data_IF_693232491910
#
_entry.id   IF_693232491910
#
_cell.length_a   1.000
_cell.length_b   1.000
_cell.length_c   1.000
_cell.angle_alpha   90.00
_cell.angle_beta   90.00
_cell.angle_gamma   90.00
#
_symmetry.space_group_name_H-M   'P 1'
#
loop_
_entity.id
_entity.type
_entity.pdbx_description
1 polymer ?
#
# COMPACT_ATOMS: atom_id res chain seq x y z
N UNK A 1 1.51 -4.87 38.76
CA UNK A 1 2.36 -5.24 37.93
C UNK A 1 2.33 -6.58 36.97
N UNK A 2 2.18 -5.99 36.03
CA UNK A 2 2.36 -6.87 33.97
C UNK A 2 2.84 -5.93 33.02
N UNK A 3 3.76 -5.78 33.36
CA UNK A 3 5.23 -5.37 31.54
C UNK A 3 4.38 -6.52 30.76
N UNK A 4 4.45 -5.80 29.67
CA UNK A 4 4.23 -6.06 28.24
C UNK A 4 4.00 -5.12 27.04
N UNK A 5 5.50 -5.18 26.29
CA UNK A 5 5.83 -4.60 25.50
C UNK A 5 5.17 -4.17 24.83
N UNK A 6 5.08 -2.56 24.92
CA UNK A 6 4.36 -1.33 23.64
C UNK A 6 5.26 -0.74 23.65
N UNK A 7 6.26 -0.74 22.73
CA UNK A 7 7.08 0.08 22.09
C UNK A 7 8.46 -0.79 20.89
N UNK A 8 7.29 -0.96 19.86
CA UNK A 8 8.15 -1.52 19.08
C UNK A 8 7.13 -1.71 17.36
N UNK A 9 7.83 -0.39 16.37
CA UNK A 9 7.57 0.01 15.16
C UNK A 9 6.34 1.19 14.73
N UNK A 10 7.11 2.05 15.74
CA UNK A 10 6.36 3.81 15.15
C UNK A 10 7.54 4.09 14.22
N UNK A 11 8.16 3.92 13.24
CA UNK A 11 9.01 4.83 12.35
C UNK A 11 8.88 4.19 10.90
N UNK A 12 8.29 4.85 10.36
CA UNK A 12 7.59 4.66 8.94
C UNK A 12 6.69 5.75 8.54
N UNK A 13 7.47 6.78 8.74
CA UNK A 13 6.29 7.82 8.27
C UNK A 13 7.82 9.05 8.32
N UNK A 14 8.18 8.99 7.33
CA UNK A 14 9.29 10.42 6.82
C UNK A 14 9.83 9.68 5.39
N UNK A 15 9.36 9.44 4.12
CA UNK A 15 9.70 9.37 2.95
C UNK A 15 9.12 10.49 2.33
N UNK A 16 9.20 11.64 2.74
CA UNK A 16 9.31 12.61 1.73
C UNK A 16 10.68 13.60 1.45
N UNK A 17 10.81 13.95 0.63
CA UNK A 17 12.45 14.16 0.07
C UNK A 17 13.15 13.35 -0.72
N UNK A 18 12.67 12.51 -1.51
CA UNK A 18 14.12 12.56 -2.88
C UNK A 18 12.96 12.62 -4.17
N UNK A 19 12.25 13.58 -4.59
CA UNK A 19 11.86 13.99 -6.05
C UNK A 19 13.05 14.64 -6.37
N UNK A 20 13.86 13.32 -7.45
CA UNK A 20 14.60 14.22 -8.36
C UNK A 20 14.11 15.14 -8.96
N UNK A 21 15.05 16.37 -8.93
CA UNK A 21 14.21 17.47 -9.56
C UNK A 21 13.75 16.83 -11.05
N UNK A 22 12.91 17.83 -11.75
CA UNK A 22 12.96 17.88 -13.00
C UNK A 22 13.60 17.20 -14.04
N UNK A 23 12.93 15.95 -14.83
CA UNK A 23 14.30 15.60 -15.26
C UNK A 23 14.09 16.43 -16.38
N UNK A 24 15.16 16.97 -16.48
CA UNK A 24 15.47 16.85 -17.83
C UNK A 24 15.44 15.82 -18.47
N UNK A 25 14.65 15.19 -19.47
CA UNK A 25 14.60 14.54 -20.35
C UNK A 25 15.33 14.71 -21.28
N UNK A 26 16.89 14.46 -21.32
CA UNK A 26 17.66 14.53 -21.99
C UNK A 26 17.33 13.90 -23.32
N UNK A 27 16.21 14.54 -24.52
CA UNK A 27 15.68 13.94 -25.55
C UNK A 27 17.49 14.28 -26.72
N UNK A 28 16.94 13.13 -27.40
CA UNK A 28 18.27 12.97 -28.54
C UNK A 28 17.99 13.48 -29.56
N UNK A 29 17.78 14.99 -28.92
CA UNK A 29 17.90 15.85 -30.26
C UNK A 29 18.97 16.98 -30.22
N UNK A 30 18.62 16.89 -31.38
CA UNK A 30 19.89 18.13 -32.51
C UNK A 30 20.00 19.58 -31.72
N UNK A 31 21.18 19.93 -31.54
CA UNK A 31 21.26 21.25 -31.45
C UNK A 31 20.70 21.91 -32.77
N UNK A 32 21.12 22.93 -32.87
CA UNK A 32 20.96 23.60 -34.16
C UNK A 32 22.34 23.36 -34.97
N UNK A 33 23.44 23.53 -34.41
CA UNK A 33 24.80 23.01 -34.84
C UNK A 33 24.55 21.44 -34.92
N UNK A 34 24.00 20.87 -34.37
CA UNK A 34 24.31 18.87 -34.89
C UNK A 34 23.61 19.06 -35.82
N UNK A 35 21.97 19.49 -35.85
CA UNK A 35 21.37 19.56 -37.32
C UNK A 35 21.99 19.86 -38.99
N UNK A 36 22.81 21.02 -38.55
CA UNK A 36 23.20 21.36 -39.61
C UNK A 36 24.62 20.15 -40.18
N UNK A 37 24.90 19.61 -39.23
CA UNK A 37 26.20 18.85 -39.60
C UNK A 37 25.60 17.36 -39.82
N UNK A 38 24.58 17.40 -39.77
CA UNK A 38 23.89 16.23 -40.12
C UNK A 38 23.08 16.22 -41.39
N UNK A 39 22.77 17.54 -41.61
CA UNK A 39 21.82 17.79 -42.90
C UNK A 39 23.11 17.66 -44.35
N UNK A 40 24.46 18.58 -43.75
CA UNK A 40 25.39 18.34 -44.68
C UNK A 40 26.25 16.59 -44.65
N UNK A 41 25.80 16.15 -43.75
CA UNK A 41 26.38 14.66 -43.96
C UNK A 41 25.52 14.11 -44.28
N UNK A 42 24.33 14.06 -44.51
CA UNK A 42 22.98 13.21 -45.18
C UNK A 42 23.38 13.92 -46.83
N UNK A 43 23.33 14.89 -47.22
CA UNK A 43 23.42 15.16 -48.76
C UNK A 43 24.84 14.91 -49.06
N UNK A 44 26.58 14.55 -48.49
CA UNK A 44 27.32 14.06 -49.33
C UNK A 44 27.10 11.83 -49.42
N UNK A 45 26.24 11.79 -48.33
CA UNK A 45 25.81 10.21 -48.04
C UNK A 45 24.89 9.63 -49.52
N UNK A 46 25.91 8.40 -49.67
CA UNK A 46 24.81 8.15 -50.67
C UNK A 46 23.44 6.99 -50.07
N UNK A 47 22.53 7.11 -51.35
CA UNK A 47 21.26 7.25 -51.13
C UNK A 47 20.70 6.23 -50.20
N UNK A 48 21.21 4.79 -50.61
CA UNK A 48 21.00 3.30 -49.56
C UNK A 48 21.29 4.07 -48.35
N UNK A 49 22.55 4.17 -47.94
CA UNK A 49 22.78 4.83 -46.08
C UNK A 49 22.20 6.41 -46.00
N UNK A 50 21.68 6.89 -46.63
CA UNK A 50 21.25 8.14 -45.88
C UNK A 50 20.10 7.72 -45.76
N UNK A 51 19.12 6.80 -46.31
CA UNK A 51 17.93 6.03 -46.05
C UNK A 51 18.02 5.41 -44.65
N UNK A 52 18.73 4.91 -44.82
CA UNK A 52 18.98 3.73 -42.90
C UNK A 52 19.44 5.25 -42.33
N UNK A 53 20.30 5.88 -41.95
CA UNK A 53 20.29 6.61 -40.84
C UNK A 53 19.00 7.66 -40.73
N UNK A 54 18.18 8.08 -41.93
CA UNK A 54 17.02 8.45 -41.63
C UNK A 54 15.75 7.53 -40.96
N UNK A 55 16.06 6.62 -41.32
CA UNK A 55 15.11 5.31 -40.26
C UNK A 55 15.63 5.18 -39.42
N UNK A 56 17.00 5.03 -38.76
CA UNK A 56 17.21 5.10 -37.44
C UNK A 56 17.08 6.19 -36.66
N UNK A 57 17.10 7.03 -36.65
CA UNK A 57 16.92 8.53 -36.40
C UNK A 57 15.48 8.36 -36.02
N UNK A 58 14.45 8.26 -37.01
CA UNK A 58 12.83 7.75 -36.85
C UNK A 58 13.13 7.02 -35.68
N UNK A 59 13.26 5.77 -35.82
CA UNK A 59 12.89 4.55 -34.94
C UNK A 59 13.11 5.19 -33.35
N UNK A 60 14.69 6.47 -33.63
CA UNK A 60 15.15 6.55 -32.03
C UNK A 60 14.15 7.76 -31.33
N UNK A 61 13.41 8.58 -32.56
CA UNK A 61 12.52 10.01 -31.90
C UNK A 61 10.90 8.73 -31.53
N UNK A 62 10.62 7.80 -31.88
CA UNK A 62 9.74 7.02 -31.73
C UNK A 62 9.75 6.34 -30.48
N UNK A 63 11.12 5.91 -30.04
CA UNK A 63 11.49 5.28 -28.87
C UNK A 63 11.61 6.45 -28.14
N UNK A 64 11.48 7.34 -27.87
CA UNK A 64 11.96 8.63 -26.74
C UNK A 64 10.32 8.84 -26.27
N UNK A 65 9.85 9.09 -27.41
CA UNK A 65 8.06 9.36 -27.26
C UNK A 65 7.45 8.32 -26.91
N UNK A 66 7.60 6.92 -27.16
CA UNK A 66 7.01 5.76 -26.33
C UNK A 66 7.59 5.56 -24.53
N UNK A 67 8.91 6.27 -24.55
CA UNK A 67 8.96 6.49 -23.27
C UNK A 67 8.62 7.61 -22.30
N UNK A 68 8.31 8.23 -23.03
CA UNK A 68 7.59 9.72 -22.09
C UNK A 68 6.22 9.17 -21.62
N UNK A 69 5.70 8.67 -23.26
CA UNK A 69 4.32 8.32 -22.61
C UNK A 69 4.02 7.61 -21.27
N UNK A 70 5.19 6.39 -21.64
CA UNK A 70 5.10 5.24 -20.74
C UNK A 70 5.30 5.72 -19.15
N UNK A 71 6.04 7.04 -18.77
CA UNK A 71 6.68 7.37 -17.54
C UNK A 71 5.68 8.08 -17.30
N UNK A 72 4.81 8.98 -17.84
CA UNK A 72 3.81 9.92 -17.64
C UNK A 72 2.24 8.91 -17.09
N UNK A 73 2.55 7.90 -17.93
CA UNK A 73 1.58 6.92 -17.47
C UNK A 73 1.67 6.13 -15.87
N UNK A 74 2.74 5.71 -16.06
CA UNK A 74 3.59 5.33 -14.63
C UNK A 74 3.43 6.00 -13.18
N UNK A 75 3.69 7.39 -13.72
CA UNK A 75 3.66 8.78 -12.67
C UNK A 75 2.08 8.69 -12.06
N UNK A 76 1.22 8.78 -13.32
CA UNK A 76 -0.40 9.20 -13.03
C UNK A 76 -0.77 7.68 -12.17
N UNK A 77 -0.33 6.71 -12.74
CA UNK A 77 -0.97 5.49 -11.60
C UNK A 77 0.17 4.77 -10.31
N UNK A 78 1.39 5.43 -10.09
CA UNK A 78 2.26 5.57 -8.98
C UNK A 78 1.04 6.90 -8.09
N UNK A 79 0.54 7.92 -8.41
CA UNK A 79 -0.14 8.76 -7.54
C UNK A 79 -1.24 8.15 -7.14
N UNK A 80 -2.33 7.62 -8.03
CA UNK A 80 -2.91 6.63 -7.84
C UNK A 80 -3.15 5.76 -6.89
N UNK A 81 -1.95 4.98 -6.79
CA UNK A 81 -2.28 3.83 -5.80
C UNK A 81 -1.40 4.23 -4.67
N UNK A 82 -0.94 5.47 -3.97
CA UNK A 82 -1.16 5.80 -3.30
C UNK A 82 -1.51 6.45 -2.37
N UNK A 83 -2.66 7.32 -3.12
CA UNK A 83 -4.33 6.95 -2.60
C UNK A 83 -4.72 6.41 -2.64
N UNK A 84 -5.05 5.09 -2.93
CA UNK A 84 -5.87 3.55 -2.88
C UNK A 84 -5.33 3.15 -1.92
N UNK A 85 -3.84 3.15 -2.06
CA UNK A 85 -3.02 2.38 -0.55
C UNK A 85 -3.68 3.19 1.07
N UNK A 86 -3.37 4.11 1.04
CA UNK A 86 -3.90 5.13 2.09
C UNK A 86 -5.23 4.62 2.63
N UNK A 87 -6.15 4.48 1.27
CA UNK A 87 -7.54 4.97 1.81
C UNK A 87 -7.70 3.03 2.32
N UNK A 88 -7.16 1.84 1.59
CA UNK A 88 -7.29 0.73 1.45
C UNK A 88 -6.50 0.34 2.77
N UNK A 89 -5.66 0.81 3.58
CA UNK A 89 -4.79 0.61 5.08
C UNK A 89 -6.27 1.59 6.06
N UNK A 90 -6.60 2.62 5.54
CA UNK A 90 -7.77 2.92 6.56
C UNK A 90 -8.77 2.24 6.66
N UNK A 91 -9.39 1.45 5.58
CA UNK A 91 -10.49 0.31 5.86
C UNK A 91 -10.27 -0.82 6.59
N UNK A 92 -9.29 -1.36 6.39
CA UNK A 92 -8.41 -2.39 6.98
C UNK A 92 -8.25 -2.09 8.37
N UNK A 93 -8.08 -0.66 9.21
CA UNK A 93 -8.48 -0.35 10.46
C UNK A 93 -9.69 -0.44 10.75
N UNK A 94 -10.60 0.15 10.17
CA UNK A 94 -11.79 0.41 10.60
C UNK A 94 -12.68 -0.96 10.68
N UNK A 95 -12.75 -2.16 9.86
CA UNK A 95 -13.27 -3.32 9.97
C UNK A 95 -13.94 -3.28 10.68
N UNK A 96 -15.38 -3.78 10.96
CA UNK A 96 -16.43 -4.09 11.65
C UNK A 96 -15.96 -3.21 12.58
N UNK A 97 -15.28 -1.78 12.89
CA UNK A 97 -15.24 -0.81 14.48
C UNK A 97 -16.80 -0.74 14.81
N UNK A 98 -17.58 0.12 13.91
CA UNK A 98 -18.89 0.18 14.56
C UNK A 98 -19.66 -0.73 15.06
N UNK A 99 -19.89 -1.84 14.64
CA UNK A 99 -20.41 -3.21 15.20
C UNK A 99 -19.93 -3.35 16.62
N UNK A 100 -18.35 -3.33 16.42
CA UNK A 100 -17.52 -3.20 18.00
C UNK A 100 -17.92 -2.67 18.66
N UNK A 101 -17.56 -1.03 18.19
CA UNK A 101 -18.49 -0.31 19.38
C UNK A 101 -19.87 -0.73 19.92
N UNK A 102 -20.71 -0.95 19.00
CA UNK A 102 -22.28 -0.84 19.37
C UNK A 102 -22.36 -2.21 20.43
N UNK A 103 -21.51 -3.02 20.00
CA UNK A 103 -21.43 -4.44 21.16
C UNK A 103 -20.96 -4.18 22.19
N UNK A 104 -20.08 -3.83 22.12
CA UNK A 104 -19.40 -2.93 23.31
C UNK A 104 -20.07 -2.20 24.25
N UNK A 105 -21.16 -1.31 23.72
CA UNK A 105 -22.23 -0.66 24.51
C UNK A 105 -22.75 -1.20 25.11
N UNK A 106 -23.77 -2.12 24.24
CA UNK A 106 -24.44 -3.12 24.67
C UNK A 106 -24.29 -3.47 26.05
N UNK A 107 -22.73 -4.30 26.19
CA UNK A 107 -22.63 -5.25 26.98
C UNK A 107 -22.09 -4.33 28.28
N UNK A 108 -21.80 -2.57 28.08
CA UNK A 108 -21.69 -1.99 29.51
C UNK A 108 -22.90 -1.46 29.39
N UNK A 109 -24.35 -1.26 29.06
CA UNK A 109 -25.41 -0.91 28.82
C UNK A 109 -26.23 -2.40 30.23
N UNK A 110 -26.22 -3.53 29.76
CA UNK A 110 -26.01 -4.70 30.38
C UNK A 110 -25.48 -4.51 31.93
N UNK A 111 -24.30 -4.32 31.90
CA UNK A 111 -23.82 -4.36 33.17
C UNK A 111 -23.95 -3.27 34.33
N UNK A 112 -24.31 -2.07 33.38
CA UNK A 112 -25.02 -0.86 34.24
C UNK A 112 -26.54 -1.29 35.22
N UNK A 113 -27.58 -1.78 33.98
CA UNK A 113 -28.69 -2.00 34.52
C UNK A 113 -28.90 -2.77 35.22
N UNK A 114 -27.97 -4.47 35.44
CA UNK A 114 -27.77 -5.08 36.30
C UNK A 114 -27.49 -4.86 37.31
N UNK A 115 -26.58 -4.38 37.83
CA UNK A 115 -25.97 -3.91 39.04
C UNK A 115 -26.45 -3.67 39.81
N UNK A 116 -27.84 -3.04 40.19
CA UNK A 116 -28.15 -2.96 41.57
C UNK A 116 -29.16 -4.41 41.46
N UNK A 117 -29.12 -5.32 40.86
CA UNK A 117 -29.67 -6.86 40.86
C UNK A 117 -28.60 -7.13 41.81
N UNK A 118 -27.13 -7.32 41.18
CA UNK A 118 -25.89 -8.14 42.13
C UNK A 118 -25.98 -7.28 43.23
N UNK A 119 -25.90 -5.81 43.52
CA UNK A 119 -25.78 -5.38 44.73
C UNK A 119 -26.95 -5.40 46.02
N UNK A 120 -27.93 -5.88 45.58
CA UNK A 120 -29.25 -5.92 45.93
C UNK A 120 -28.77 -7.96 46.63
N UNK A 121 -28.79 -8.22 45.83
CA UNK A 121 -28.31 -10.03 46.20
C UNK A 121 -26.89 -10.15 47.15
N UNK A 122 -26.05 -9.51 46.52
CA UNK A 122 -24.66 -9.33 47.24
C UNK A 122 -25.23 -8.67 48.68
N UNK A 123 -25.82 -7.56 49.08
CA UNK A 123 -26.70 -7.25 50.50
C UNK A 123 -27.38 -8.01 51.43
N UNK A 124 -28.12 -9.02 50.09
CA UNK A 124 -29.35 -9.87 50.90
C UNK A 124 -28.06 -11.36 51.64
N UNK A 125 -27.30 -11.63 50.87
CA UNK A 125 -26.40 -12.58 51.24
C UNK A 125 -25.54 -12.32 53.05
N UNK A 126 -25.48 -11.07 52.94
CA UNK A 126 -24.73 -10.30 54.02
C UNK A 126 -25.68 -10.50 55.30
N UNK A 127 -26.84 -10.10 54.74
CA UNK A 127 -27.60 -10.25 55.81
C UNK A 127 -28.52 -11.57 56.43
N UNK A 128 -28.05 -12.87 55.34
CA UNK A 128 -28.35 -13.91 56.20
C UNK A 128 -27.06 -14.78 56.54
N UNK A 129 -25.64 -13.85 56.91
CA UNK A 129 -24.84 -14.15 57.21
C UNK A 129 -25.12 -13.94 58.79
N UNK A 130 -25.48 -12.25 58.84
CA UNK A 130 -25.70 -11.70 59.99
C UNK A 130 -26.99 -12.00 60.96
N UNK A 131 -27.90 -12.85 60.42
CA UNK A 131 -29.19 -13.68 61.12
C UNK A 131 -28.51 -14.92 61.87
N UNK A 132 -27.71 -15.53 60.81
CA UNK A 132 -27.17 -16.95 60.96
C UNK A 132 -26.38 -16.45 62.15
N UNK A 133 -25.07 -15.20 62.23
CA UNK A 133 -24.38 -15.19 63.87
C UNK A 133 -25.39 -15.32 65.20
N UNK A 134 -26.74 -14.26 64.62
CA UNK A 134 -27.66 -14.17 65.74
C UNK A 134 -28.46 -14.86 65.72
N UNK A 135 -28.13 -16.40 65.66
CA UNK A 135 -28.95 -17.49 66.24
C UNK A 135 -30.66 -17.88 65.86
N UNK A 136 -30.94 -16.35 65.04
CA UNK A 136 -32.28 -16.08 64.32
C UNK A 136 -32.99 -17.19 63.33
N UNK A 137 -33.12 -18.28 63.68
CA UNK A 137 -33.50 -19.00 62.52
C UNK A 137 -34.35 -18.39 61.89
N UNK A 138 -35.77 -18.44 61.72
CA UNK A 138 -36.66 -17.49 61.34
C UNK A 138 -36.13 -16.90 60.55
N UNK A 139 -36.00 -15.69 60.60
CA UNK A 139 -35.23 -14.93 60.12
C UNK A 139 -34.04 -15.09 59.02
N UNK A 140 -33.21 -16.05 59.19
CA UNK A 140 -32.28 -16.90 58.56
C UNK A 140 -33.35 -17.39 57.57
N UNK A 141 -33.89 -18.54 57.49
CA UNK A 141 -35.00 -19.13 56.74
C UNK A 141 -36.01 -17.81 56.13
N UNK A 142 -36.69 -16.78 56.51
CA UNK A 142 -36.87 -16.01 55.44
C UNK A 142 -36.01 -15.78 54.77
N UNK A 143 -35.21 -14.68 55.35
CA UNK A 143 -34.03 -14.22 54.10
C UNK A 143 -33.40 -15.39 53.06
N UNK A 144 -33.35 -16.37 53.17
CA UNK A 144 -32.64 -17.60 52.33
C UNK A 144 -33.56 -17.80 51.25
N UNK A 145 -35.16 -17.62 51.88
CA UNK A 145 -36.12 -17.94 50.38
C UNK A 145 -36.02 -16.95 49.87
N UNK A 146 -36.03 -15.68 50.51
CA UNK A 146 -35.46 -14.11 49.61
C UNK A 146 -34.71 -14.52 48.20
N UNK A 147 -33.40 -14.78 48.93
CA UNK A 147 -31.76 -15.07 48.07
C UNK A 147 -32.18 -16.40 47.13
N UNK A 148 -32.70 -17.32 47.33
CA UNK A 148 -33.31 -18.51 46.64
C UNK A 148 -34.11 -18.13 45.20
N UNK A 149 -35.25 -16.97 45.37
CA UNK A 149 -36.16 -16.01 44.54
C UNK A 149 -35.09 -15.49 43.85
N UNK A 150 -34.54 -14.30 44.45
CA UNK A 150 -33.50 -13.65 43.64
C UNK A 150 -32.43 -14.64 42.92
N UNK A 151 -31.71 -15.85 43.38
CA UNK A 151 -31.28 -16.24 42.61
C UNK A 151 -31.19 -16.38 41.38
N UNK A 152 -32.55 -16.94 40.85
CA UNK A 152 -33.05 -17.57 39.53
C UNK A 152 -32.93 -15.55 38.59
N UNK A 153 -32.87 -14.66 39.01
CA UNK A 153 -33.19 -13.60 37.99
C UNK A 153 -31.40 -12.77 38.14
N UNK A 154 -30.58 -13.60 39.04
CA UNK A 154 -29.70 -13.09 39.17
C UNK A 154 -28.17 -13.97 38.00
N UNK A 155 -28.86 -14.95 37.96
CA UNK A 155 -28.47 -16.00 37.20
C UNK A 155 -28.69 -15.75 35.28
N UNK A 156 -30.05 -15.49 35.23
CA UNK A 156 -30.43 -15.01 34.04
C UNK A 156 -29.37 -13.44 33.45
N UNK A 157 -29.38 -12.31 34.60
CA UNK A 157 -28.44 -11.32 34.14
C UNK A 157 -27.14 -11.98 34.19
N UNK A 158 -26.41 -12.57 34.87
CA UNK A 158 -24.85 -13.24 33.83
C UNK A 158 -25.29 -13.88 32.85
N UNK A 159 -26.40 -14.70 32.67
CA UNK A 159 -26.37 -15.53 31.51
C UNK A 159 -26.80 -14.47 30.05
N UNK A 160 -27.57 -13.19 30.16
CA UNK A 160 -27.38 -12.18 29.30
C UNK A 160 -26.27 -11.04 29.39
N UNK A 161 -25.52 -10.74 30.15
CA UNK A 161 -24.35 -9.82 30.37
C UNK A 161 -22.92 -11.53 29.09
N UNK A 162 -23.07 -12.74 29.83
CA UNK A 162 -22.08 -13.10 28.93
C UNK A 162 -22.19 -13.50 27.64
N UNK A 163 -23.67 -13.58 27.46
CA UNK A 163 -24.10 -14.01 25.93
C UNK A 163 -23.66 -12.50 25.36
N UNK A 164 -23.79 -11.52 25.78
CA UNK A 164 -22.80 -9.92 24.84
C UNK A 164 -21.71 -10.12 24.87
N UNK A 165 -21.06 -10.59 25.98
CA UNK A 165 -19.95 -10.27 25.68
C UNK A 165 -18.99 -11.37 24.89
N UNK A 166 -19.55 -12.79 24.58
CA UNK A 166 -19.55 -13.96 23.78
C UNK A 166 -19.77 -13.40 21.95
N UNK A 167 -21.09 -12.54 21.75
CA UNK A 167 -21.11 -11.81 20.65
C UNK A 167 -19.91 -10.77 20.49
N UNK A 168 -19.22 -10.30 21.57
CA UNK A 168 -18.31 -9.02 21.42
C UNK A 168 -17.03 -9.68 21.21
N UNK A 169 -17.06 -10.75 21.90
CA UNK A 169 -15.76 -11.60 21.54
C UNK A 169 -15.36 -12.46 19.95
N UNK A 170 -16.94 -12.74 19.83
CA UNK A 170 -16.72 -13.25 18.10
C UNK A 170 -16.48 -12.60 16.85
N UNK A 171 -17.17 -11.16 17.53
CA UNK A 171 -17.03 -9.89 16.15
C UNK A 171 -15.70 -9.61 16.40
N UNK A 172 -15.27 -9.38 17.63
CA UNK A 172 -13.43 -9.03 17.63
C UNK A 172 -12.17 -9.82 16.93
N UNK A 173 -13.32 -11.34 17.16
CA UNK A 173 -12.16 -12.43 16.65
C UNK A 173 -12.36 -12.38 14.79
N UNK A 174 -13.47 -11.93 14.62
CA UNK A 174 -13.85 -12.18 12.98
C UNK A 174 -12.66 -10.73 12.51
N UNK A 175 -13.16 -9.77 12.92
CA UNK A 175 -12.75 -8.66 12.47
C UNK A 175 -10.84 -8.79 12.41
N UNK A 176 -10.02 -9.29 13.63
CA UNK A 176 -8.91 -9.60 13.08
C UNK A 176 -8.51 -10.47 12.35
N UNK A 177 -9.42 -11.83 11.77
CA UNK A 177 -8.95 -12.63 10.81
C UNK A 177 -9.57 -11.84 9.66
N UNK A 178 -9.95 -10.79 9.69
CA UNK A 178 -11.09 -10.16 8.10
C UNK A 178 -9.87 -9.03 7.73
N UNK A 179 -8.82 -9.03 9.03
CA UNK A 179 -7.75 -7.85 8.91
C UNK A 179 -6.23 -8.65 8.48
N UNK A 180 -6.26 -9.75 9.00
CA UNK A 180 -4.90 -10.21 8.87
C UNK A 180 -4.81 -10.72 7.03
N UNK A 181 -6.43 -11.06 6.90
CA UNK A 181 -6.81 -11.43 5.46
C UNK A 181 -6.50 -10.46 4.37
N UNK A 182 -7.09 -9.68 4.64
CA UNK A 182 -6.78 -7.38 3.87
C UNK A 182 -5.19 -7.17 3.72
N UNK A 183 -4.64 -7.87 4.59
CA UNK A 183 -3.22 -7.02 4.98
C UNK A 183 -2.42 -8.40 3.89
N UNK A 184 -2.29 -9.03 3.97
CA UNK A 184 -1.74 -10.51 2.98
C UNK A 184 -1.65 -9.89 1.72
N UNK A 185 -2.12 -9.38 0.98
CA UNK A 185 -1.98 -8.76 -0.59
C UNK A 185 -1.06 -7.71 -0.29
N UNK A 186 -1.00 -6.85 0.64
CA UNK A 186 -0.02 -5.58 0.47
C UNK A 186 1.34 -6.13 1.50
N UNK A 187 1.49 -7.23 1.41
CA UNK A 187 3.08 -7.08 2.12
C UNK A 187 4.14 -7.49 0.64
N UNK A 188 3.55 -7.75 -0.34
CA UNK A 188 4.17 -7.67 -1.81
C UNK A 188 4.62 -6.78 -2.34
N UNK A 189 3.64 -5.04 -1.69
CA UNK A 189 4.45 -4.15 -1.98
C UNK A 189 5.89 -3.63 -2.15
N UNK A 190 6.55 -4.07 -1.22
CA UNK A 190 7.63 -3.73 -0.50
C UNK A 190 8.58 -3.96 -1.48
N UNK A 191 8.62 -5.37 -1.74
CA UNK A 191 9.14 -6.38 -2.82
C UNK A 191 9.35 -5.25 -4.17
N UNK A 192 7.90 -5.36 -4.78
CA UNK A 192 7.39 -4.64 -5.97
C UNK A 192 7.94 -2.88 -5.94
N UNK A 193 8.52 -2.30 -4.76
CA UNK A 193 8.92 -0.78 -4.87
C UNK A 193 10.45 -1.10 -5.09
N UNK A 194 11.12 -1.88 -4.46
CA UNK A 194 12.52 -2.48 -4.98
C UNK A 194 12.93 -2.37 -6.06
N UNK A 195 12.05 -3.61 -7.03
CA UNK A 195 12.32 -3.61 -7.94
C UNK A 195 11.83 -2.65 -8.73
N UNK A 196 10.85 -1.61 -8.78
CA UNK A 196 11.10 -0.41 -9.18
C UNK A 196 12.19 0.48 -9.69
N UNK A 197 12.79 0.37 -7.87
CA UNK A 197 14.23 1.18 -8.03
C UNK A 197 14.88 0.44 -8.59
N UNK A 198 15.13 -0.23 -9.01
CA UNK A 198 16.18 -1.41 -9.43
C UNK A 198 16.20 -1.41 -11.34
N UNK A 199 14.80 -0.98 -11.97
CA UNK A 199 14.31 -0.63 -12.77
C UNK A 199 14.67 0.85 -13.54
N UNK A 200 14.20 1.57 -12.50
CA UNK A 200 15.18 2.81 -12.51
C UNK A 200 16.78 3.27 -13.03
N UNK A 201 17.25 2.29 -11.73
CA UNK A 201 18.70 2.66 -12.09
C UNK A 201 19.15 2.05 -13.27
N UNK A 202 18.53 1.43 -13.50
CA UNK A 202 18.66 0.04 -15.02
C UNK A 202 18.99 1.43 -16.02
N UNK A 203 17.71 1.99 -16.37
CA UNK A 203 17.32 2.99 -16.96
C UNK A 203 18.20 4.54 -17.18
N UNK A 204 18.49 4.85 -16.00
CA UNK A 204 19.52 5.84 -15.46
C UNK A 204 20.85 5.80 -16.15
N UNK A 205 21.59 4.08 -16.07
CA UNK A 205 22.61 3.75 -16.47
C UNK A 205 22.42 3.76 -17.75
N UNK A 206 21.57 3.36 -18.44
CA UNK A 206 21.25 2.68 -19.80
C UNK A 206 21.38 4.81 -20.81
N UNK A 207 20.19 5.55 -20.19
CA UNK A 207 21.00 6.88 -20.91
C UNK A 207 21.82 7.59 -20.21
N UNK A 208 22.77 7.32 -19.57
CA UNK A 208 24.25 7.92 -19.33
C UNK A 208 24.85 7.42 -20.72
N UNK A 209 24.78 5.86 -20.76
CA UNK A 209 25.76 5.33 -21.90
C UNK A 209 25.20 5.70 -23.06
N UNK A 210 23.70 5.99 -23.30
CA UNK A 210 23.02 6.67 -24.52
C UNK A 210 23.83 8.25 -25.22
N UNK A 211 23.85 8.63 -23.82
CA UNK A 211 24.61 10.27 -23.61
C UNK A 211 25.84 10.11 -24.61
N UNK A 212 26.45 8.97 -24.04
CA UNK A 212 28.30 9.24 -24.88
C UNK A 212 28.11 8.75 -26.22
N UNK A 213 27.21 7.77 -26.75
CA UNK A 213 26.78 7.43 -28.18
C UNK A 213 26.11 8.48 -29.00
N UNK A 214 25.86 9.02 -28.03
CA UNK A 214 24.63 10.41 -29.42
C UNK A 214 25.80 11.58 -29.07
N UNK A 215 26.22 11.51 -28.40
CA UNK A 215 28.04 12.47 -28.20
C UNK A 215 28.79 11.89 -29.69
N UNK A 216 29.32 10.93 -29.83
CA UNK A 216 29.76 9.88 -30.94
C UNK A 216 28.95 10.25 -32.11
N UNK A 217 28.09 10.31 -32.40
CA UNK A 217 27.01 10.35 -33.26
C UNK A 217 27.43 11.57 -34.16
N UNK A 218 27.31 12.94 -33.20
CA UNK A 218 27.45 14.35 -33.18
C UNK A 218 28.51 14.63 -33.65
N UNK A 219 29.43 13.90 -33.18
CA UNK A 219 30.94 13.83 -33.85
C UNK A 219 31.46 12.98 -35.05
N UNK A 220 30.64 11.99 -35.71
CA UNK A 220 30.67 11.96 -36.31
C UNK A 220 30.18 12.15 -37.74
N UNK A 221 29.01 12.71 -37.29
CA UNK A 221 27.68 13.82 -38.13
C UNK A 221 29.30 14.87 -38.56
N UNK A 222 29.66 15.89 -37.79
CA UNK A 222 30.81 16.54 -37.93
C UNK A 222 31.98 15.97 -39.07
N UNK A 223 32.66 15.03 -38.77
CA UNK A 223 33.51 14.53 -39.54
C UNK A 223 33.01 14.54 -40.52
N UNK A 224 31.87 14.27 -41.28
CA UNK A 224 31.44 13.72 -42.35
C UNK A 224 31.41 12.24 -42.45
N UNK A 225 31.28 11.42 -41.62
CA UNK A 225 31.68 10.00 -41.35
C UNK A 225 30.48 8.93 -41.19
N UNK A 226 29.30 9.04 -42.56
CA UNK A 226 28.22 8.51 -42.55
C UNK A 226 28.32 6.84 -41.99
N UNK A 227 28.91 5.97 -42.17
CA UNK A 227 28.92 4.62 -41.49
C UNK A 227 28.79 4.89 -40.09
N UNK A 228 30.44 5.42 -39.86
CA UNK A 228 30.13 5.64 -37.86
C UNK A 228 28.77 6.38 -37.15
N UNK A 229 28.41 7.62 -38.14
CA UNK A 229 27.05 7.57 -37.70
C UNK A 229 26.02 6.64 -37.36
N UNK A 230 25.89 6.08 -38.46
CA UNK A 230 24.53 5.00 -38.52
C UNK A 230 25.36 3.72 -37.61
N UNK A 231 26.40 3.78 -37.38
CA UNK A 231 26.84 3.05 -36.17
C UNK A 231 26.44 3.05 -35.03
N UNK A 232 26.81 4.53 -34.60
CA UNK A 232 26.21 5.00 -33.18
C UNK A 232 24.98 5.15 -33.38
N UNK A 233 24.30 5.51 -34.19
CA UNK A 233 22.87 5.14 -34.08
C UNK A 233 22.00 3.95 -33.91
N UNK A 234 22.42 3.07 -34.72
CA UNK A 234 22.39 1.06 -33.95
C UNK A 234 22.48 1.18 -32.72
N UNK A 235 23.53 1.69 -32.34
CA UNK A 235 23.82 1.88 -30.30
C UNK A 235 23.34 2.01 -29.95
N UNK A 236 22.63 3.22 -30.23
CA UNK A 236 21.71 4.22 -29.17
C UNK A 236 19.68 3.73 -29.64
N UNK A 237 19.74 2.56 -30.78
CA UNK A 237 18.56 2.15 -30.77
C UNK A 237 18.59 1.30 -29.82
N UNK A 238 19.66 0.20 -29.60
CA UNK A 238 19.67 -0.66 -28.86
C UNK A 238 19.59 -0.43 -26.94
N UNK A 239 20.25 0.55 -26.90
CA UNK A 239 20.11 1.17 -25.78
C UNK A 239 18.42 1.84 -25.37
N UNK A 240 18.69 3.01 -26.00
CA UNK A 240 16.69 3.33 -26.02
C UNK A 240 15.85 2.58 -26.07
N UNK A 241 16.28 0.85 -26.98
CA UNK A 241 14.99 -0.43 -26.35
C UNK A 241 15.35 -0.73 -24.95
N UNK A 242 16.40 -0.71 -24.36
CA UNK A 242 16.87 -1.10 -23.36
C UNK A 242 16.20 -0.27 -22.17
N UNK A 243 16.09 1.03 -22.45
CA UNK A 243 15.78 2.25 -21.43
C UNK A 243 13.85 1.75 -21.51
N UNK A 244 13.53 1.56 -22.76
CA UNK A 244 11.87 1.63 -22.54
C UNK A 244 11.64 0.11 -22.21
N UNK A 245 11.95 -1.02 -22.29
CA UNK A 245 11.90 -2.18 -21.63
C UNK A 245 11.83 -1.95 -19.85
N UNK A 246 12.93 -1.33 -19.53
CA UNK A 246 13.15 -1.30 -18.39
C UNK A 246 11.46 -0.25 -17.90
N UNK A 247 11.41 0.96 -18.34
CA UNK A 247 10.02 1.62 -18.28
C UNK A 247 8.58 0.82 -18.10
N UNK A 248 8.47 -0.13 -19.45
CA UNK A 248 7.81 -1.04 -19.44
C UNK A 248 7.60 -1.88 -18.02
N UNK A 249 8.85 -2.46 -17.91
CA UNK A 249 8.61 -3.29 -16.09
C UNK A 249 8.45 -2.18 -15.62
N UNK A 250 8.98 -1.32 -14.86
CA UNK A 250 8.46 -0.15 -13.94
C UNK A 250 6.66 0.07 -13.74
N UNK A 251 6.29 -0.05 -15.28
CA UNK A 251 4.75 0.22 -15.01
C UNK A 251 3.67 -0.91 -15.02
N UNK A 252 4.33 -1.84 -14.75
CA UNK A 252 4.02 -3.27 -14.84
C UNK A 252 4.02 -3.56 -13.70
N UNK A 253 4.89 -3.23 -12.65
CA UNK A 253 5.33 -3.39 -11.11
C UNK A 253 4.35 -2.50 -10.94
N UNK A 254 3.89 -1.29 -11.12
CA UNK A 254 2.92 -0.34 -10.72
C UNK A 254 1.72 -1.11 -10.68
N UNK A 255 1.35 -1.95 -12.28
CA UNK A 255 -0.12 -2.24 -11.92
C UNK A 255 0.20 -3.39 -10.89
N UNK A 256 0.72 -4.32 -10.88
CA UNK A 256 0.93 -5.42 -9.53
C UNK A 256 0.44 -4.55 -8.21
N UNK A 257 0.94 -3.79 -7.87
CA UNK A 257 0.91 -2.87 -7.22
C UNK A 257 -0.56 -2.58 -6.37
N UNK A 258 -1.63 -2.34 -7.97
CA UNK A 258 -2.84 -1.73 -7.84
C UNK A 258 -3.63 -3.15 -8.08
N UNK A 259 -3.02 -3.96 -8.14
CA UNK A 259 -4.29 -5.05 -7.92
C UNK A 259 -3.93 -5.35 -6.52
N UNK A 260 -2.70 -5.34 -6.11
CA UNK A 260 -2.73 -5.91 -4.25
C UNK A 260 -3.47 -4.90 -3.72
N UNK A 261 -3.56 -3.54 -4.07
CA UNK A 261 -4.64 -2.64 -3.20
C UNK A 261 -5.52 -3.16 -3.57
N UNK A 262 -6.40 -3.14 -4.84
CA UNK A 262 -7.59 -3.56 -5.01
C UNK A 262 -7.83 -4.96 -4.14
N UNK A 263 -7.52 -6.18 -4.31
CA UNK A 263 -7.59 -7.32 -3.58
C UNK A 263 -7.34 -7.11 -2.12
N UNK A 264 -6.77 -6.53 -1.47
CA UNK A 264 -6.85 -6.13 -0.16
C UNK A 264 -8.28 -5.20 0.38
N UNK A 265 -8.23 -4.26 -0.74
CA UNK A 265 -9.48 -3.38 -0.48
C UNK A 265 -11.03 -4.06 -1.03
N UNK A 266 -11.08 -4.83 -1.29
CA UNK A 266 -11.86 -6.56 -1.76
C UNK A 266 -12.59 -7.05 -0.45
N UNK A 267 -11.37 -7.75 -0.15
CA UNK A 267 -11.43 -8.52 1.16
C UNK A 267 -11.32 -7.37 2.96
N UNK A 268 -10.75 -6.38 2.81
CA UNK A 268 -11.56 -5.28 3.89
C UNK A 268 -13.15 -5.14 3.76
N UNK A 269 -14.03 -4.83 2.67
CA UNK A 269 -15.16 -4.37 2.50
C UNK A 269 -16.04 -6.04 2.50
N UNK A 270 -15.87 -7.12 2.22
CA UNK A 270 -16.10 -8.51 2.58
C UNK A 270 -15.97 -9.00 3.75
#
# INVERSE_FOLDING_TARGET
MRWGCKVVLAAVLTWFAMLPGVSEAASFTFSAAAKTAYDKMNAATEPALRAKIASQHDALVSLEAKGDQTDEATAALHDRNELQLKTAKQRIKDIDADEIAKLDGQVKAAQVKYKPLFDGYTALNKRIEAARMLKNKDLNAALKLQADIMKVTVQLARDDIRAKQDKLKLAKSAATAKSKRAKEPLESIDGLKTRIQAEKRAASAAKQAGKTLWSSFNAAAKKNAPRDASNALASLLKIAGQINEAKQNQYAFEQKISEAIARASSLAAA
#
